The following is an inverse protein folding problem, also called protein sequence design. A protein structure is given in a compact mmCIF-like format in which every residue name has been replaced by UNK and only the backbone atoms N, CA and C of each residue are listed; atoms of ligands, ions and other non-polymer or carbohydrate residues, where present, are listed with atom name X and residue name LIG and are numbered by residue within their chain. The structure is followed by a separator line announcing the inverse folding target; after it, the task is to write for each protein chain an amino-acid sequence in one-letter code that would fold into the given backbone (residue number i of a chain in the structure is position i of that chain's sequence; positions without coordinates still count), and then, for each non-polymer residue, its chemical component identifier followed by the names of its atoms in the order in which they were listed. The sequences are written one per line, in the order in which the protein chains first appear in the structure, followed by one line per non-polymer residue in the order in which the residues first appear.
data_IF_391233797397
#
_entry.id   IF_391233797397
#
_cell.length_a   1.000
_cell.length_b   1.000
_cell.length_c   1.000
_cell.angle_alpha   90.00
_cell.angle_beta   90.00
_cell.angle_gamma   90.00
#
_symmetry.space_group_name_H-M   'P 1'
#
loop_
_entity.id
_entity.type
_entity.pdbx_description
1 polymer ?
#
# COMPACT_ATOMS: atom_id res chain seq x y z
N UNK A 1 -32.36 -14.54 -4.22
CA UNK A 1 -31.07 -13.53 -5.41
C UNK A 1 -29.96 -14.16 -4.55
N UNK A 2 -29.40 -15.12 -5.76
CA UNK A 2 -28.45 -16.10 -5.14
C UNK A 2 -27.81 -16.28 -6.31
N UNK A 3 -27.20 -15.03 -6.86
CA UNK A 3 -25.81 -14.74 -7.47
C UNK A 3 -24.55 -14.65 -6.72
N UNK A 4 -24.39 -15.75 -6.12
CA UNK A 4 -23.13 -16.19 -5.86
C UNK A 4 -22.34 -16.30 -7.54
N UNK A 5 -21.85 -14.92 -7.34
CA UNK A 5 -20.90 -15.44 -8.85
C UNK A 5 -19.75 -15.97 -8.27
N UNK A 6 -19.35 -17.06 -8.95
CA UNK A 6 -18.26 -17.91 -8.78
C UNK A 6 -16.85 -17.45 -9.40
N UNK A 7 -16.42 -16.28 -7.88
CA UNK A 7 -15.33 -15.59 -8.08
C UNK A 7 -14.51 -16.77 -8.38
N UNK A 8 -14.18 -17.96 -8.35
CA UNK A 8 -12.78 -18.99 -8.25
C UNK A 8 -12.45 -18.54 -9.72
N UNK A 9 -13.62 -18.35 -10.61
CA UNK A 9 -13.37 -19.33 -11.88
C UNK A 9 -12.76 -17.83 -12.48
N UNK A 10 -12.94 -16.46 -11.92
CA UNK A 10 -12.45 -15.13 -12.79
C UNK A 10 -11.06 -14.86 -12.98
N UNK A 11 -10.71 -14.59 -13.92
CA UNK A 11 -9.14 -14.18 -14.25
C UNK A 11 -8.66 -13.30 -12.80
N UNK A 12 -7.21 -13.94 -12.39
CA UNK A 12 -6.78 -12.97 -11.25
C UNK A 12 -6.70 -11.86 -11.19
N UNK A 13 -6.50 -11.04 -12.64
CA UNK A 13 -6.37 -9.95 -12.50
C UNK A 13 -7.90 -9.13 -12.27
N UNK A 14 -8.93 -9.42 -12.47
CA UNK A 14 -10.49 -8.91 -12.38
C UNK A 14 -10.48 -9.39 -11.01
N UNK A 15 -10.21 -10.32 -10.34
CA UNK A 15 -10.71 -10.87 -9.38
C UNK A 15 -9.96 -9.57 -8.27
N UNK A 16 -8.61 -9.44 -8.55
CA UNK A 16 -7.61 -8.47 -7.61
C UNK A 16 -8.43 -7.14 -8.07
N UNK A 17 -9.25 -6.57 -8.90
CA UNK A 17 -9.63 -5.42 -9.03
C UNK A 17 -10.99 -5.36 -8.28
N UNK A 18 -11.90 -6.49 -8.22
CA UNK A 18 -13.08 -6.91 -7.31
C UNK A 18 -13.13 -6.51 -6.24
N UNK A 19 -11.41 -7.28 -5.76
CA UNK A 19 -11.23 -7.68 -4.14
C UNK A 19 -11.26 -5.59 -3.64
N UNK A 20 -10.15 -5.04 -4.69
CA UNK A 20 -10.09 -3.35 -4.61
C UNK A 20 -11.41 -2.72 -4.32
N UNK A 21 -12.08 -2.87 -5.61
CA UNK A 21 -13.36 -2.15 -5.77
C UNK A 21 -14.27 -2.54 -4.32
N UNK A 22 -14.91 -4.11 -3.34
CA UNK A 22 -14.88 -4.36 -2.08
C UNK A 22 -14.27 -3.90 -1.07
N UNK A 23 -12.82 -3.26 -0.88
CA UNK A 23 -12.46 -2.96 -0.17
C UNK A 23 -12.88 -1.48 0.20
N UNK A 24 -13.14 -0.66 -0.96
CA UNK A 24 -13.84 0.61 -0.38
C UNK A 24 -14.70 0.53 0.38
N UNK A 25 -16.08 -0.45 -0.80
CA UNK A 25 -17.47 -0.15 -0.25
C UNK A 25 -18.16 -0.97 1.09
N UNK A 26 -17.22 -2.53 0.91
CA UNK A 26 -17.75 -3.72 1.89
C UNK A 26 -16.51 -3.89 2.34
N UNK A 27 -15.69 -3.32 3.26
CA UNK A 27 -14.21 -3.68 3.42
C UNK A 27 -14.27 -5.11 4.34
N UNK A 28 -15.31 -4.98 5.12
CA UNK A 28 -15.41 -6.54 5.61
C UNK A 28 -15.39 -7.88 5.09
N UNK A 29 -16.52 -7.42 4.00
CA UNK A 29 -16.66 -8.57 3.44
C UNK A 29 -15.62 -8.72 2.36
N UNK A 30 -14.89 -8.07 1.78
CA UNK A 30 -13.89 -8.17 0.90
C UNK A 30 -12.68 -8.68 1.75
N UNK A 31 -12.33 -8.54 3.10
CA UNK A 31 -11.35 -9.27 3.58
C UNK A 31 -11.92 -11.22 3.88
N UNK A 32 -13.59 -11.31 4.34
CA UNK A 32 -14.05 -12.26 4.62
C UNK A 32 -13.76 -13.24 3.06
N UNK A 33 -14.18 -12.84 1.87
CA UNK A 33 -13.84 -13.46 1.17
C UNK A 33 -12.72 -13.67 0.68
N UNK A 34 -11.82 -12.79 1.01
CA UNK A 34 -9.97 -12.84 0.60
C UNK A 34 -9.34 -14.00 1.25
N UNK A 35 -10.31 -14.35 2.17
CA UNK A 35 -9.42 -15.20 3.40
C UNK A 35 -9.56 -16.64 2.86
N UNK A 36 -10.42 -16.52 1.86
CA UNK A 36 -10.94 -18.05 1.05
C UNK A 36 -9.61 -18.62 -0.25
N UNK A 37 -8.66 -17.20 -0.10
CA UNK A 37 -7.77 -17.10 -1.31
C UNK A 37 -6.38 -17.83 -0.82
N UNK A 38 -6.26 -18.97 -1.45
CA UNK A 38 -4.89 -20.01 -1.41
C UNK A 38 -3.40 -18.95 -1.89
N UNK A 39 -3.25 -18.49 -2.76
CA UNK A 39 -2.50 -17.55 -3.22
C UNK A 39 -2.71 -16.00 -3.03
N UNK A 40 -1.37 -15.35 -3.22
CA UNK A 40 -0.81 -14.25 -2.76
C UNK A 40 -1.04 -13.29 -4.08
N UNK A 41 -1.70 -13.64 -4.96
CA UNK A 41 -1.64 -13.06 -6.86
C UNK A 41 -2.20 -11.37 -6.36
N UNK A 42 -3.69 -11.92 -5.50
CA UNK A 42 -4.31 -10.30 -5.49
C UNK A 42 -3.52 -9.50 -4.86
N UNK A 43 -2.60 -9.58 -3.74
CA UNK A 43 -1.89 -8.39 -3.21
C UNK A 43 -0.62 -8.06 -3.75
N UNK A 44 0.21 -9.68 -4.57
CA UNK A 44 0.81 -9.07 -5.44
C UNK A 44 0.98 -8.37 -6.64
N UNK A 45 -0.01 -8.27 -7.39
CA UNK A 45 -0.86 -7.65 -8.68
C UNK A 45 -1.37 -6.59 -8.04
N UNK A 46 -1.33 -6.05 -7.07
CA UNK A 46 -2.03 -4.34 -6.57
C UNK A 46 -0.97 -3.87 -6.14
N UNK A 47 -0.23 -4.78 -5.56
CA UNK A 47 1.21 -3.62 -5.48
C UNK A 47 2.50 -3.27 -6.21
N UNK A 48 2.14 -4.57 -7.39
CA UNK A 48 2.94 -4.45 -8.40
C UNK A 48 2.68 -2.92 -9.51
N UNK A 49 0.86 -3.15 -9.50
CA UNK A 49 0.58 -1.91 -10.16
C UNK A 49 0.98 -0.79 -9.40
N UNK A 50 1.06 -0.24 -8.13
CA UNK A 50 1.22 0.54 -7.79
C UNK A 50 2.23 1.36 -7.71
N UNK A 51 3.26 0.20 -7.54
CA UNK A 51 4.69 0.85 -7.98
C UNK A 51 5.14 1.00 -9.38
N UNK A 52 4.37 0.32 -10.52
CA UNK A 52 4.92 0.41 -11.88
C UNK A 52 3.96 2.15 -12.08
N UNK A 53 3.18 2.44 -11.56
CA UNK A 53 2.37 3.57 -11.85
C UNK A 53 3.48 4.69 -11.12
N UNK A 54 3.75 4.86 -9.96
CA UNK A 54 4.58 5.29 -9.23
C UNK A 54 5.94 5.76 -9.94
N UNK A 55 6.60 4.52 -10.55
CA UNK A 55 7.24 4.52 -11.44
C UNK A 55 7.35 5.27 -12.99
N UNK A 56 6.31 5.53 -13.32
CA UNK A 56 5.99 6.18 -14.57
C UNK A 56 6.11 7.21 -14.12
N UNK A 57 5.24 8.00 -12.77
CA UNK A 57 5.08 9.14 -12.37
C UNK A 57 6.81 9.94 -12.10
N UNK A 58 7.58 9.32 -11.54
CA UNK A 58 8.74 9.21 -11.39
C UNK A 58 9.81 9.57 -12.60
N UNK A 59 10.00 8.80 -13.11
CA UNK A 59 9.82 8.90 -15.15
C UNK A 59 9.73 9.93 -15.38
N UNK A 60 8.26 10.69 -15.66
CA UNK A 60 7.70 11.92 -15.87
C UNK A 60 8.46 13.02 -15.42
N UNK A 61 8.69 12.85 -13.97
CA UNK A 61 9.36 14.07 -12.83
C UNK A 61 11.15 14.02 -13.70
N UNK A 62 11.73 12.66 -13.91
CA UNK A 62 12.77 12.64 -14.79
C UNK A 62 12.61 13.93 -15.86
N UNK A 63 11.84 13.36 -16.87
CA UNK A 63 11.82 14.02 -18.25
C UNK A 63 11.70 15.56 -17.91
N UNK A 64 10.54 15.76 -16.95
CA UNK A 64 10.31 17.36 -17.10
C UNK A 64 11.75 18.16 -16.00
N UNK A 65 12.51 17.77 -15.99
CA UNK A 65 13.77 18.20 -15.25
C UNK A 65 13.11 18.83 -13.78
N UNK A 66 12.07 18.32 -13.14
CA UNK A 66 11.21 19.13 -11.80
C UNK A 66 12.51 18.51 -10.59
N UNK A 67 13.01 19.40 -9.86
CA UNK A 67 13.45 19.68 -9.03
C UNK A 67 13.25 18.79 -7.80
N UNK A 68 13.36 17.93 -6.73
CA UNK A 68 13.41 17.21 -5.54
C UNK A 68 13.41 18.69 -4.62
N UNK A 69 11.95 18.96 -4.16
CA UNK A 69 11.74 19.77 -2.88
C UNK A 69 12.36 19.09 -1.55
N UNK A 70 12.52 17.69 -1.57
CA UNK A 70 13.40 17.19 -0.29
C UNK A 70 14.29 16.61 -0.78
N UNK A 71 15.87 16.89 -0.29
CA UNK A 71 16.86 16.03 -0.32
C UNK A 71 17.03 14.72 0.08
N UNK A 72 17.69 13.45 -0.32
CA UNK A 72 17.31 12.20 0.40
C UNK A 72 18.43 12.35 1.53
N UNK A 73 18.05 11.21 2.04
CA UNK A 73 18.82 11.05 3.37
C UNK A 73 20.18 10.76 3.13
N UNK A 74 20.03 9.62 1.94
CA UNK A 74 21.51 9.24 1.46
C UNK A 74 22.59 9.99 0.81
N UNK A 75 22.73 11.67 1.10
CA UNK A 75 23.77 12.28 0.65
C UNK A 75 24.00 11.98 -0.60
N UNK A 76 23.30 11.51 -1.66
CA UNK A 76 23.01 11.49 -2.62
C UNK A 76 23.06 12.67 -3.60
N UNK A 77 23.45 13.24 -4.91
CA UNK A 77 23.34 14.38 -5.19
C UNK A 77 21.84 14.46 -5.95
N UNK A 78 20.77 15.45 -5.59
CA UNK A 78 19.89 15.47 -6.50
C UNK A 78 19.42 15.12 -7.47
N UNK A 79 20.45 15.49 -8.38
CA UNK A 79 20.46 15.12 -9.95
C UNK A 79 20.71 14.04 -10.10
N UNK A 80 21.49 12.81 -9.43
CA UNK A 80 21.93 11.60 -9.88
C UNK A 80 20.36 11.16 -8.97
N UNK A 81 19.96 11.14 -8.13
CA UNK A 81 19.17 10.49 -7.20
C UNK A 81 17.90 10.26 -7.83
N UNK A 82 17.88 11.04 -8.81
CA UNK A 82 16.67 10.81 -9.76
C UNK A 82 16.35 9.58 -11.11
N UNK A 83 18.18 9.47 -11.48
CA UNK A 83 18.22 8.48 -11.85
C UNK A 83 18.56 7.14 -11.31
N UNK A 84 18.85 6.81 -10.48
CA UNK A 84 18.70 5.77 -9.37
C UNK A 84 17.56 5.32 -8.39
N UNK A 85 16.58 6.87 -8.37
CA UNK A 85 15.17 5.87 -8.57
C UNK A 85 14.46 5.20 -9.48
N UNK A 86 14.78 5.49 -10.54
CA UNK A 86 14.16 4.65 -11.39
C UNK A 86 14.65 3.09 -11.56
N UNK A 87 15.80 2.92 -10.70
CA UNK A 87 16.15 1.38 -10.68
C UNK A 87 15.60 0.91 -9.85
N UNK A 88 15.71 1.67 -8.39
CA UNK A 88 15.15 0.62 -7.36
C UNK A 88 13.73 0.71 -7.05
N UNK A 89 12.83 1.75 -7.23
CA UNK A 89 11.77 2.11 -6.82
C UNK A 89 10.87 0.64 -7.06
N UNK A 90 10.24 -0.03 -8.10
CA UNK A 90 10.07 -1.63 -8.36
C UNK A 90 10.45 -2.23 -7.70
N UNK A 91 11.65 -2.55 -7.03
CA UNK A 91 12.16 -3.69 -6.43
C UNK A 91 11.76 -3.22 -4.88
N UNK A 92 12.29 -2.38 -4.42
CA UNK A 92 12.27 -1.61 -3.31
C UNK A 92 10.38 -1.84 -2.81
N UNK A 93 10.09 -1.19 -4.07
CA UNK A 93 8.25 -1.82 -2.94
C UNK A 93 7.98 -2.96 -3.06
N UNK A 94 8.15 -3.73 -4.09
CA UNK A 94 8.07 -5.17 -3.60
C UNK A 94 8.65 -5.98 -2.24
N UNK A 95 9.97 -5.35 -2.01
CA UNK A 95 10.92 -5.52 -0.92
C UNK A 95 9.98 -5.20 0.49
N UNK A 96 9.44 -3.77 0.23
CA UNK A 96 8.89 -3.33 1.51
C UNK A 96 7.34 -4.12 1.77
N UNK A 97 6.67 -4.42 0.73
CA UNK A 97 5.67 -5.04 0.99
C UNK A 97 5.50 -6.56 1.86
N UNK A 98 7.09 -7.41 1.13
CA UNK A 98 7.30 -8.47 2.18
C UNK A 98 7.37 -8.29 3.50
N UNK A 99 8.69 -7.51 3.18
CA UNK A 99 8.46 -6.86 4.95
C UNK A 99 7.72 -6.29 5.74
N UNK A 100 6.87 -5.55 5.43
CA UNK A 100 5.95 -5.30 6.07
C UNK A 100 4.62 -6.77 6.76
N UNK A 101 4.32 -7.47 5.31
CA UNK A 101 3.49 -8.68 5.50
C UNK A 101 4.58 -9.37 6.44
N UNK A 102 5.71 -9.58 6.29
CA UNK A 102 6.51 -10.58 7.41
C UNK A 102 6.73 -9.61 8.70
N UNK A 103 6.34 -8.63 9.41
CA UNK A 103 6.19 -8.29 10.29
C UNK A 103 4.79 -8.10 11.06
N UNK A 104 3.89 -8.12 10.36
CA UNK A 104 2.38 -8.12 10.47
C UNK A 104 2.48 -9.61 10.96
N UNK A 105 2.61 -10.28 10.09
CA UNK A 105 2.21 -11.92 10.37
C UNK A 105 2.90 -12.32 11.84
N UNK A 106 4.17 -11.94 11.40
CA UNK A 106 4.64 -12.41 13.01
C UNK A 106 4.60 -12.12 14.50
N UNK A 107 3.95 -10.55 14.05
CA UNK A 107 2.99 -10.25 15.15
C UNK A 107 1.87 -10.14 15.77
N UNK A 108 0.97 -11.15 14.48
CA UNK A 108 -0.08 -11.56 14.51
C UNK A 108 0.04 -12.82 14.97
N UNK A 109 1.16 -13.83 15.11
CA UNK A 109 1.03 -15.25 15.36
C UNK A 109 1.47 -14.78 17.30
N UNK A 110 2.28 -14.10 17.25
CA UNK A 110 3.00 -14.06 18.65
C UNK A 110 1.86 -13.46 19.26
N UNK A 111 0.60 -12.49 18.85
CA UNK A 111 -0.73 -12.04 19.89
C UNK A 111 -1.33 -13.57 19.42
N UNK A 112 -1.68 -14.79 19.34
CA UNK A 112 -2.53 -15.58 18.63
C UNK A 112 -3.27 -15.60 17.69
N UNK A 113 -2.85 -14.81 16.37
CA UNK A 113 -3.44 -14.79 15.18
C UNK A 113 -3.83 -16.16 14.77
N UNK A 114 -4.56 -16.09 13.57
CA UNK A 114 -4.58 -17.65 13.10
C UNK A 114 -4.81 -17.39 11.43
N UNK A 115 -4.55 -16.10 10.92
CA UNK A 115 -4.17 -15.77 9.23
C UNK A 115 -3.10 -16.84 8.57
N UNK A 116 -2.88 -16.72 7.39
CA UNK A 116 -1.84 -17.26 6.78
C UNK A 116 -0.85 -16.34 6.17
N UNK A 117 0.32 -16.32 5.95
CA UNK A 117 0.93 -15.25 5.44
C UNK A 117 0.50 -15.14 4.01
N UNK A 118 0.61 -15.79 3.43
CA UNK A 118 -0.58 -15.49 1.77
C UNK A 118 -1.58 -14.52 2.11
N UNK A 119 -1.91 -14.51 2.90
CA UNK A 119 -3.37 -13.96 3.52
C UNK A 119 -2.82 -12.46 3.80
N UNK A 120 -1.59 -12.56 4.76
CA UNK A 120 -1.55 -11.13 4.83
C UNK A 120 -0.46 -10.37 4.24
N UNK A 121 -0.13 -11.09 2.94
CA UNK A 121 0.18 -10.40 1.90
C UNK A 121 -0.56 -10.15 0.97
N UNK A 122 -1.34 -10.62 1.05
CA UNK A 122 -3.35 -10.13 0.40
C UNK A 122 -3.62 -8.68 1.07
N UNK A 123 -3.97 -8.87 2.23
CA UNK A 123 -4.20 -7.57 3.16
C UNK A 123 -3.64 -6.39 2.87
N UNK A 124 -2.22 -6.56 3.06
CA UNK A 124 -1.06 -5.68 2.65
C UNK A 124 -0.97 -4.84 1.59
N UNK A 125 -1.23 -5.55 0.20
CA UNK A 125 -1.08 -5.68 -0.72
C UNK A 125 -2.89 -4.57 -1.40
N UNK A 126 -4.01 -4.83 -0.48
CA UNK A 126 -5.12 -3.76 -0.60
C UNK A 126 -4.93 -3.07 0.15
N UNK A 127 -4.89 -3.08 1.43
CA UNK A 127 -4.19 -1.66 2.19
C UNK A 127 -3.06 -0.50 2.08
N UNK A 128 -2.44 -1.00 0.96
CA UNK A 128 -1.61 0.00 0.14
C UNK A 128 -2.12 0.43 -0.58
N UNK A 129 -2.59 -0.28 -1.46
CA UNK A 129 -3.43 -0.06 -2.88
C UNK A 129 -4.39 1.21 -3.15
N UNK A 130 -5.19 0.74 -1.98
CA UNK A 130 -6.27 1.27 -2.08
C UNK A 130 -6.36 2.69 -1.50
N UNK A 131 -5.67 3.11 -0.41
CA UNK A 131 -5.91 4.88 -0.07
C UNK A 131 -4.98 5.06 -1.60
N UNK A 132 -4.23 4.50 -2.08
CA UNK A 132 -3.05 5.16 -3.16
C UNK A 132 -3.72 5.60 -4.44
N UNK A 133 -5.07 5.16 -4.96
CA UNK A 133 -5.67 5.06 -6.06
C UNK A 133 -6.70 6.83 -5.85
N UNK A 134 -6.80 6.88 -4.62
CA UNK A 134 -7.63 8.02 -4.27
C UNK A 134 -6.54 9.30 -3.73
N UNK A 135 -5.80 9.05 -2.89
CA UNK A 135 -4.74 10.02 -2.71
C UNK A 135 -3.79 10.39 -3.27
N UNK A 136 -3.31 9.59 -4.00
CA UNK A 136 -2.20 10.21 -4.71
C UNK A 136 -3.09 10.67 -6.01
N UNK A 137 -4.07 10.18 -6.50
CA UNK A 137 -4.42 10.79 -8.01
C UNK A 137 -5.07 12.40 -7.13
N UNK A 138 -5.43 12.68 -6.32
CA UNK A 138 -6.36 13.92 -5.85
C UNK A 138 -3.89 14.63 -5.64
N UNK A 139 -3.30 14.36 -4.85
CA UNK A 139 -2.18 15.10 -4.96
C UNK A 139 -1.46 15.17 -6.21
N UNK A 140 -1.59 14.00 -6.94
CA UNK A 140 -1.76 14.68 -8.77
C UNK A 140 -2.28 15.60 -9.26
N UNK A 141 -3.58 15.24 -9.39
CA UNK A 141 -4.72 16.50 -9.86
C UNK A 141 -4.20 17.75 -9.00
N UNK A 142 -3.93 18.15 -8.06
CA UNK A 142 -3.65 19.22 -6.89
C UNK A 142 -2.41 20.03 -7.87
N UNK A 143 -0.92 18.81 -8.23
CA UNK A 143 -0.36 19.46 -8.99
C UNK A 143 0.15 19.76 -9.92
N UNK A 144 -1.33 19.24 -10.47
CA UNK A 144 -1.57 19.63 -12.21
C UNK A 144 -1.83 21.02 -12.61
N UNK A 145 -3.13 21.30 -11.12
CA UNK A 145 -4.28 22.31 -10.84
C UNK A 145 -2.98 23.87 -10.81
N UNK A 146 -1.75 23.46 -10.55
CA UNK A 146 -1.08 24.68 -9.50
C UNK A 146 0.16 24.46 -10.08
N UNK A 147 0.14 24.45 -11.41
CA UNK A 147 1.24 24.69 -12.40
C UNK A 147 2.53 23.67 -12.03
N UNK A 148 2.31 22.78 -11.79
CA UNK A 148 3.46 22.03 -11.33
C UNK A 148 4.64 22.38 -9.45
N UNK A 149 3.41 23.37 -8.85
CA UNK A 149 4.07 23.96 -8.02
C UNK A 149 3.36 22.52 -6.17
N UNK A 150 4.45 21.92 -5.67
CA UNK A 150 3.88 21.27 -4.28
C UNK A 150 3.69 22.08 -3.52
N UNK A 151 2.57 21.68 -2.89
CA UNK A 151 2.40 22.13 -1.14
C UNK A 151 2.34 21.88 0.14
N UNK A 152 3.73 21.50 1.03
CA UNK A 152 3.89 20.89 1.86
C UNK A 152 2.62 20.67 2.76
N UNK A 153 1.41 21.62 3.20
CA UNK A 153 0.63 21.43 3.94
C UNK A 153 -0.37 20.42 3.35
N UNK A 154 -0.30 20.82 1.69
CA UNK A 154 -1.49 19.78 1.89
C UNK A 154 -0.91 18.12 1.70
N UNK A 155 0.10 18.16 0.56
CA UNK A 155 0.80 16.69 0.80
C UNK A 155 0.80 16.08 2.54
N UNK A 156 0.95 17.03 3.10
CA UNK A 156 1.23 16.25 5.16
C UNK A 156 -0.46 16.17 5.31
N UNK A 157 -1.23 16.77 4.65
CA UNK A 157 -2.37 16.47 4.66
C UNK A 157 -2.85 15.32 4.07
N UNK A 158 -3.02 14.77 2.53
CA UNK A 158 -3.24 14.05 2.23
C UNK A 158 -2.50 12.63 2.63
N UNK A 159 -1.14 12.67 3.03
CA UNK A 159 -0.52 11.07 3.73
C UNK A 159 -0.96 11.25 5.09
N UNK A 160 -1.46 11.89 5.84
CA UNK A 160 -2.10 11.65 7.09
C UNK A 160 -3.53 10.63 6.53
N UNK A 161 -4.08 11.26 5.88
CA UNK A 161 -5.46 10.13 5.53
C UNK A 161 -4.98 9.50 4.61
N UNK A 162 -4.15 9.32 3.98
CA UNK A 162 -3.55 7.69 3.33
C UNK A 162 -3.30 6.98 4.48
N UNK A 163 -2.48 7.57 5.51
CA UNK A 163 -1.61 6.70 6.89
C UNK A 163 -3.11 5.81 7.44
N UNK A 164 -4.22 7.02 7.27
CA UNK A 164 -5.38 6.56 8.97
C UNK A 164 -5.87 5.65 7.89
N UNK A 165 -6.61 5.66 6.61
CA UNK A 165 -7.41 4.73 5.22
C UNK A 165 -6.20 3.72 5.60
N UNK A 166 -5.15 3.60 5.43
CA UNK A 166 -4.37 1.71 5.61
C UNK A 166 -4.45 1.39 7.01
N UNK A 167 -4.22 2.18 7.66
CA UNK A 167 -4.59 1.78 9.11
C UNK A 167 -5.78 0.87 9.61
N UNK A 168 -7.04 1.87 8.93
CA UNK A 168 -8.47 1.07 9.31
C UNK A 168 -8.42 -0.19 8.33
N UNK A 169 -8.09 -0.34 6.89
CA UNK A 169 -8.30 -1.25 6.24
C UNK A 169 -7.38 -2.80 6.61
N UNK A 170 -5.53 -2.50 7.58
CA UNK A 170 -5.28 -3.39 7.85
C UNK A 170 -5.97 -3.75 9.33
N UNK A 171 -6.35 -2.68 9.74
CA UNK A 171 -6.92 -3.25 11.03
C UNK A 171 -8.50 -4.48 10.77
N UNK A 172 -8.67 -3.95 10.36
CA UNK A 172 -10.26 -4.85 9.14
C UNK A 172 -9.83 -6.36 9.10
N UNK A 173 -8.69 -6.13 7.89
CA UNK A 173 -7.98 -6.80 7.74
C UNK A 173 -7.42 -7.99 8.66
N UNK A 174 -6.88 -7.89 9.91
CA UNK A 174 -6.66 -8.15 11.15
C UNK A 174 -7.41 -8.98 11.89
N UNK A 175 -8.41 -8.23 11.40
CA UNK A 175 -9.89 -8.67 12.38
C UNK A 175 -10.56 -9.92 11.70
N UNK A 176 -10.45 -9.95 10.45
CA UNK A 176 -11.24 -10.59 10.16
C UNK A 176 -10.62 -12.23 9.52
N UNK A 177 -9.53 -12.14 9.02
CA UNK A 177 -8.40 -12.68 8.70
C UNK A 177 -7.88 -13.34 10.14
N UNK A 178 -7.20 -12.49 10.77
CA UNK A 178 -6.54 -13.13 11.84
C UNK A 178 -6.99 -13.31 13.12
N UNK A 179 -8.61 -13.27 13.32
CA UNK A 179 -9.28 -13.29 14.11
C UNK A 179 -8.94 -12.36 15.78
N UNK A 180 -8.11 -11.68 15.63
CA UNK A 180 -7.28 -10.54 16.86
C UNK A 180 -8.23 -9.97 17.50
N UNK A 181 -8.53 -9.70 18.79
CA UNK A 181 -8.90 -8.62 19.68
C UNK A 181 -8.32 -7.22 19.03
N UNK A 182 -9.49 -6.66 19.50
CA UNK A 182 -9.06 -4.74 19.15
C UNK A 182 -8.23 -4.67 19.31
N UNK A 183 -7.55 -4.56 20.82
CA UNK A 183 -6.21 -4.16 21.05
C UNK A 183 -5.06 -4.65 20.73
N UNK A 184 -5.16 -5.85 20.38
CA UNK A 184 -3.59 -7.06 19.82
C UNK A 184 -3.45 -5.61 18.29
N UNK A 185 -5.14 -5.89 17.70
CA UNK A 185 -4.89 -5.12 15.93
C UNK A 185 -4.34 -3.66 16.24
N UNK A 186 -4.73 -2.65 17.36
CA UNK A 186 -4.00 -1.18 17.18
C UNK A 186 -2.86 -1.42 17.44
N UNK A 187 -1.96 -2.17 18.59
CA UNK A 187 -0.54 -2.75 19.15
C UNK A 187 0.03 -3.01 17.45
N UNK A 188 -0.29 -4.23 16.64
CA UNK A 188 0.43 -4.16 15.82
C UNK A 188 -0.07 -3.13 14.40
N UNK A 189 -1.04 -2.23 14.20
CA UNK A 189 -0.84 -1.50 13.53
C UNK A 189 0.14 -0.26 13.33
N UNK A 190 -0.14 -0.07 15.09
CA UNK A 190 0.71 1.14 15.40
C UNK A 190 2.47 0.62 14.98
N UNK A 191 2.55 -0.45 15.82
CA UNK A 191 4.14 -0.93 15.38
C UNK A 191 4.56 -1.22 13.69
N UNK A 192 3.44 -1.52 13.09
CA UNK A 192 4.00 -2.17 11.83
C UNK A 192 3.93 -0.39 10.94
N UNK A 193 2.35 0.12 11.31
CA UNK A 193 3.16 1.83 10.63
C UNK A 193 4.00 2.77 11.11
N UNK A 194 5.00 2.46 12.28
CA UNK A 194 5.76 3.17 12.52
C UNK A 194 6.78 2.34 12.12
N UNK A 195 7.55 1.52 12.03
CA UNK A 195 8.65 0.46 11.84
C UNK A 195 8.71 0.99 10.05
N UNK A 196 7.26 0.54 9.00
CA UNK A 196 7.49 0.78 7.60
C UNK A 196 7.82 2.39 7.71
N UNK A 197 7.37 3.53 8.13
CA UNK A 197 7.60 4.94 8.15
C UNK A 197 8.58 5.20 8.11
N UNK A 198 9.52 4.42 9.37
CA UNK A 198 10.83 4.54 9.78
C UNK A 198 11.82 4.65 8.44
N UNK A 199 11.59 3.30 7.97
CA UNK A 199 12.47 2.37 7.02
C UNK A 199 11.99 3.62 5.43
N UNK A 200 11.16 3.93 5.14
CA UNK A 200 10.39 4.66 4.36
C UNK A 200 11.12 5.94 4.29
N UNK A 201 11.29 6.55 5.74
CA UNK A 201 12.44 7.95 5.16
C UNK A 201 13.61 7.58 5.29
N UNK A 202 14.53 6.26 5.49
CA UNK A 202 16.05 6.17 5.54
C UNK A 202 15.85 5.83 3.89
N UNK A 203 15.44 5.48 3.23
CA UNK A 203 15.38 4.97 1.86
C UNK A 203 14.57 5.69 0.67
N UNK A 204 14.12 6.38 0.72
CA UNK A 204 12.89 7.12 -0.09
C UNK A 204 12.66 9.05 -0.20
N UNK A 205 13.40 9.42 1.26
CA UNK A 205 13.78 10.36 1.42
C UNK A 205 15.69 10.92 1.68
#
# INVERSE_FOLDING_TARGET
MNDTINFADKHPIIRSFYYFAFSVIHPFKAFDLLQKEKKFVTGFFLVSLKWTLCEIYVYYLYISNQVLFIQPWLNIPSDVFRYYELFYYIPFGILMWIVAAGIIQTLSLALGGKGTFTSTLNIVGIMVFTPFVFIDSIDTLFIFLNNGQWSIIFNSFTRTIFVLWSAILLSIGLYVIHKLSVYKIIVITIMTTALCTFITIIFIR
#
